data_IF_972227127600
#
_entry.id   IF_972227127600
#
_cell.length_a   1.000
_cell.length_b   1.000
_cell.length_c   1.000
_cell.angle_alpha   90.00
_cell.angle_beta   90.00
_cell.angle_gamma   90.00
#
_symmetry.space_group_name_H-M   'P 1'
#
loop_
_entity.id
_entity.type
_entity.pdbx_description
1 polymer ?
#
# COMPACT_ATOMS: atom_id res chain seq x y z
N UNK A 1 6.95 22.12 19.95
CA UNK A 1 6.35 21.84 19.13
C UNK A 1 5.96 21.71 18.13
N UNK A 2 5.69 21.64 18.03
CA UNK A 2 5.55 21.50 17.36
C UNK A 2 4.81 21.17 16.83
N UNK A 3 5.11 21.06 16.62
CA UNK A 3 4.42 20.14 16.18
C UNK A 3 4.00 19.89 14.67
N UNK A 4 4.50 18.35 14.39
CA UNK A 4 4.00 18.37 12.90
C UNK A 4 2.61 18.02 12.39
N UNK A 5 2.59 18.70 11.32
CA UNK A 5 0.76 18.16 10.91
C UNK A 5 0.58 16.64 10.09
N UNK A 6 1.94 15.83 10.79
CA UNK A 6 1.99 14.88 9.54
C UNK A 6 2.02 13.63 10.48
N UNK A 7 1.71 12.59 9.92
CA UNK A 7 1.62 11.58 10.79
C UNK A 7 2.55 10.04 9.97
N UNK A 8 3.18 9.10 10.48
CA UNK A 8 3.83 7.98 10.03
C UNK A 8 2.94 6.76 9.49
N UNK A 9 2.78 6.47 8.82
CA UNK A 9 1.65 5.29 9.04
C UNK A 9 2.75 4.00 8.14
N UNK A 10 2.43 2.71 8.77
CA UNK A 10 2.80 1.71 8.04
C UNK A 10 1.75 0.94 7.23
N UNK A 11 1.92 0.59 6.36
CA UNK A 11 1.09 -0.14 5.15
C UNK A 11 1.61 -1.23 5.42
N UNK A 12 1.06 -2.23 5.80
CA UNK A 12 1.07 -4.01 6.03
C UNK A 12 -0.02 -4.55 5.15
N UNK A 13 1.40 -5.03 3.88
CA UNK A 13 0.66 -6.06 2.85
C UNK A 13 1.19 -7.61 2.63
N UNK A 14 0.91 -8.42 2.08
CA UNK A 14 1.49 -9.67 1.76
C UNK A 14 1.34 -9.74 -0.31
N UNK A 15 2.25 -10.16 -0.29
CA UNK A 15 2.46 -10.79 -1.76
C UNK A 15 2.00 -12.50 -1.52
N UNK A 16 1.05 -13.20 -2.40
CA UNK A 16 1.01 -14.56 -2.56
C UNK A 16 1.58 -14.86 -3.93
N UNK A 17 2.25 -16.07 -3.51
CA UNK A 17 2.74 -16.59 -4.84
C UNK A 17 1.32 -17.62 -5.49
N UNK A 18 1.31 -18.46 -6.78
CA UNK A 18 0.89 -19.23 -7.18
C UNK A 18 0.69 -20.39 -6.33
N UNK A 19 1.64 -20.74 -5.73
CA UNK A 19 1.86 -22.07 -5.02
C UNK A 19 1.50 -21.55 -3.12
N UNK A 20 0.73 -20.18 -2.89
CA UNK A 20 0.06 -19.81 -1.83
C UNK A 20 1.10 -19.54 -0.85
N UNK A 21 2.67 -19.48 -0.86
CA UNK A 21 3.69 -19.24 -0.20
C UNK A 21 3.01 -17.75 -0.10
N UNK A 22 3.60 -17.10 1.17
CA UNK A 22 3.16 -15.60 1.62
C UNK A 22 4.18 -15.23 2.08
N UNK A 23 4.32 -13.69 1.65
CA UNK A 23 5.71 -13.20 1.55
C UNK A 23 4.95 -11.57 2.20
N UNK A 24 5.35 -11.80 3.66
CA UNK A 24 4.79 -10.23 4.35
C UNK A 24 5.53 -9.23 4.45
N UNK A 25 5.46 -7.97 4.24
CA UNK A 25 6.43 -6.89 4.26
C UNK A 25 5.28 -5.64 4.67
N UNK A 26 6.22 -4.31 4.84
CA UNK A 26 5.33 -3.13 4.93
C UNK A 26 6.30 -1.71 4.63
N UNK A 27 5.70 -1.09 4.15
CA UNK A 27 6.20 0.49 4.01
C UNK A 27 5.74 1.25 4.82
N UNK A 28 6.79 2.80 5.43
CA UNK A 28 6.21 3.45 6.09
C UNK A 28 5.73 4.71 5.68
N UNK A 29 5.02 5.65 5.66
CA UNK A 29 4.83 6.54 4.51
C UNK A 29 4.37 7.50 5.67
N UNK A 30 4.64 8.88 5.04
CA UNK A 30 4.17 10.04 5.95
C UNK A 30 2.75 10.30 5.29
N UNK A 31 1.96 11.10 6.31
CA UNK A 31 0.73 11.31 5.84
C UNK A 31 0.35 12.52 6.23
N UNK A 32 -0.27 13.78 5.33
CA UNK A 32 -0.19 14.95 5.84
C UNK A 32 -1.70 15.24 6.94
N UNK A 33 -1.90 16.05 7.70
CA UNK A 33 -2.97 16.16 8.35
C UNK A 33 -3.46 15.11 9.57
N UNK A 34 -4.33 15.52 10.10
CA UNK A 34 -4.95 14.55 11.00
C UNK A 34 -6.23 13.79 10.89
N UNK A 35 -5.72 12.58 10.50
CA UNK A 35 -7.26 11.38 10.56
C UNK A 35 -6.62 10.13 11.54
N UNK A 36 -7.77 9.78 11.80
CA UNK A 36 -8.02 8.45 12.28
C UNK A 36 -7.88 7.23 10.88
N UNK A 37 -7.05 5.99 11.99
CA UNK A 37 -6.72 5.13 11.51
C UNK A 37 -7.78 4.63 10.59
N UNK A 38 -8.69 4.67 11.30
CA UNK A 38 -10.12 3.88 10.50
C UNK A 38 -10.23 4.67 9.23
N UNK A 39 -10.49 6.23 9.03
CA UNK A 39 -10.80 6.90 8.26
C UNK A 39 -9.80 6.95 7.20
N UNK A 40 -8.84 6.34 7.80
CA UNK A 40 -7.76 6.30 6.39
C UNK A 40 -7.61 5.10 5.84
N UNK A 41 -7.85 3.81 6.41
CA UNK A 41 -7.96 2.69 5.88
C UNK A 41 -9.41 2.54 5.13
N UNK A 42 -10.47 3.43 5.58
CA UNK A 42 -11.48 3.26 4.85
C UNK A 42 -11.70 4.26 3.51
N UNK A 43 -10.50 5.11 3.35
CA UNK A 43 -10.75 5.44 2.01
C UNK A 43 -9.52 4.95 1.14
N UNK A 44 -8.81 4.10 1.88
CA UNK A 44 -7.52 3.63 1.02
C UNK A 44 -8.20 2.07 0.05
N UNK A 45 -9.60 1.41 1.24
CA UNK A 45 -10.32 0.56 0.48
C UNK A 45 -11.33 0.71 -0.16
N UNK A 46 -11.74 2.07 -0.36
CA UNK A 46 -12.43 2.66 -1.62
C UNK A 46 -12.00 2.38 -2.63
N UNK A 47 -10.31 2.31 -2.89
CA UNK A 47 -9.67 2.44 -4.19
C UNK A 47 -9.23 1.33 -4.39
N UNK A 48 -9.12 0.19 -3.76
CA UNK A 48 -8.60 -1.13 -3.79
C UNK A 48 -9.44 -1.98 -4.70
N UNK A 49 -8.75 -2.87 -5.09
CA UNK A 49 -9.12 -4.05 -6.32
C UNK A 49 -10.27 -4.80 -5.23
N UNK A 50 -11.31 -4.91 -4.98
CA UNK A 50 -12.48 -5.84 -4.18
C UNK A 50 -12.17 -5.45 -2.67
N UNK A 51 -11.52 -4.03 -2.41
CA UNK A 51 -11.52 -3.52 -1.32
C UNK A 51 -10.48 -4.18 -0.27
N UNK A 52 -9.05 -5.14 -1.05
CA UNK A 52 -8.28 -6.22 -0.69
C UNK A 52 -7.00 -6.00 -1.50
N UNK A 53 -7.08 -5.63 -2.74
CA UNK A 53 -5.73 -5.52 -3.19
C UNK A 53 -5.51 -4.62 -4.05
N UNK A 54 -3.60 -4.18 -4.05
CA UNK A 54 -3.34 -2.87 -4.61
C UNK A 54 -2.34 -3.58 -5.42
N UNK A 55 -1.95 -2.53 -6.37
CA UNK A 55 -1.05 -2.81 -7.55
C UNK A 55 0.07 -2.10 -6.98
N UNK A 56 1.42 -2.94 -7.13
CA UNK A 56 2.23 -2.45 -6.55
C UNK A 56 2.99 -1.24 -6.79
N UNK A 57 3.24 -0.84 -7.88
CA UNK A 57 3.76 0.13 -8.39
C UNK A 57 2.88 1.60 -8.23
N UNK A 58 1.53 1.11 -7.89
CA UNK A 58 0.88 2.38 -6.95
C UNK A 58 1.54 2.80 -5.16
N UNK A 59 2.05 2.25 -4.89
CA UNK A 59 3.11 2.33 -3.66
C UNK A 59 4.48 2.53 -4.02
N UNK A 60 5.08 2.54 -4.90
CA UNK A 60 6.13 2.45 -5.74
C UNK A 60 6.96 1.58 -4.97
N UNK A 61 6.43 0.33 -5.31
CA UNK A 61 6.74 -1.14 -5.50
C UNK A 61 7.24 -1.52 -6.80
N UNK A 62 8.41 -2.25 -7.01
CA UNK A 62 8.88 -2.88 -8.22
C UNK A 62 8.46 -4.67 -8.01
N UNK A 63 8.14 -4.96 -8.83
CA UNK A 63 7.86 -6.48 -8.47
C UNK A 63 9.49 -7.64 -8.51
N UNK A 64 10.45 -6.98 -8.38
CA UNK A 64 11.96 -6.89 -8.25
C UNK A 64 12.09 -7.48 -6.97
N UNK A 65 11.25 -6.58 -6.23
CA UNK A 65 11.59 -6.59 -5.10
C UNK A 65 11.24 -7.97 -4.16
N UNK A 66 10.44 -8.69 -4.56
CA UNK A 66 9.69 -10.05 -4.03
C UNK A 66 10.89 -11.25 -3.96
N UNK A 67 12.20 -10.79 -4.96
CA UNK A 67 13.23 -11.86 -5.13
C UNK A 67 12.70 -12.67 -6.20
N UNK A 68 11.53 -13.35 -6.77
CA UNK A 68 11.72 -13.91 -7.97
C UNK A 68 9.87 -13.44 -8.13
N UNK A 69 9.69 -13.56 -9.38
CA UNK A 69 8.05 -13.48 -10.16
C UNK A 69 8.19 -14.48 -11.70
N UNK A 70 6.69 -15.13 -11.43
CA UNK A 70 6.43 -15.92 -12.65
C UNK A 70 5.65 -14.80 -13.08
N UNK A 71 5.68 -14.39 -14.30
CA UNK A 71 4.47 -13.41 -15.03
C UNK A 71 3.50 -14.43 -15.26
N UNK A 72 3.62 -15.96 -15.48
CA UNK A 72 2.56 -16.97 -15.70
C UNK A 72 1.94 -17.19 -14.68
N UNK A 73 2.21 -17.25 -13.50
CA UNK A 73 2.08 -17.83 -12.18
C UNK A 73 1.47 -17.15 -11.47
N UNK A 74 2.27 -15.92 -11.39
CA UNK A 74 1.91 -15.02 -9.77
C UNK A 74 1.29 -13.66 -10.87
N UNK A 75 0.39 -13.40 -9.53
CA UNK A 75 -0.31 -12.28 -9.98
C UNK A 75 0.43 -10.87 -9.79
N UNK A 76 -0.09 -9.75 -10.17
CA UNK A 76 0.56 -8.59 -9.69
C UNK A 76 0.06 -7.83 -8.71
N UNK A 77 -0.97 -8.58 -7.88
CA UNK A 77 -1.56 -8.01 -6.67
C UNK A 77 -1.14 -8.09 -5.39
N UNK A 78 -0.72 -6.95 -4.71
CA UNK A 78 -0.94 -7.31 -3.54
C UNK A 78 -2.06 -7.38 -2.45
N UNK A 79 -1.78 -8.20 -1.04
CA UNK A 79 -2.74 -7.83 -0.32
C UNK A 79 -2.98 -7.14 0.67
N UNK A 80 -3.71 -5.91 0.75
CA UNK A 80 -3.71 -4.74 1.93
C UNK A 80 -4.21 -5.83 3.35
N UNK A 81 -3.66 -5.32 4.40
CA UNK A 81 -3.80 -6.20 5.40
C UNK A 81 -4.01 -5.38 6.40
N UNK A 82 -3.56 -4.07 6.68
CA UNK A 82 -3.90 -3.02 7.59
C UNK A 82 -2.77 -1.74 8.19
N UNK A 83 -2.96 -0.92 8.44
CA UNK A 83 -2.68 0.27 8.54
C UNK A 83 -2.33 0.58 10.01
N UNK A 84 -1.12 1.32 10.81
CA UNK A 84 -0.46 1.14 11.69
C UNK A 84 0.35 2.70 12.02
N UNK A 85 -0.54 3.31 12.86
CA UNK A 85 0.85 4.43 13.42
C UNK A 85 2.58 4.05 13.95
N UNK A 86 3.37 4.56 13.52
CA UNK A 86 4.22 4.12 13.65
C UNK A 86 5.61 5.58 14.14
N UNK A 87 6.49 5.71 14.56
CA UNK A 87 7.50 6.33 15.11
C UNK A 87 9.33 5.94 14.04
N UNK A 88 9.01 5.18 13.26
CA UNK A 88 9.98 4.51 12.48
C UNK A 88 9.84 5.57 11.61
N UNK A 89 11.37 5.69 10.97
CA UNK A 89 11.59 6.98 9.37
C UNK A 89 10.89 5.98 8.37
N UNK A 90 10.23 7.02 7.49
CA UNK A 90 9.51 6.87 6.30
C UNK A 90 10.91 6.23 5.33
N UNK A 91 9.75 5.27 4.66
CA UNK A 91 10.76 4.37 3.49
C UNK A 91 10.31 4.97 2.58
N UNK A 92 10.04 6.16 2.41
CA UNK A 92 9.50 6.64 0.54
C UNK A 92 9.17 8.07 0.71
N UNK A 93 9.17 8.55 -0.23
CA UNK A 93 8.90 10.40 -0.44
C UNK A 93 7.23 10.27 -0.58
N UNK A 94 6.76 8.95 -0.60
CA UNK A 94 5.60 8.91 -1.45
C UNK A 94 3.98 9.53 0.07
N UNK A 95 3.69 10.41 0.14
CA UNK A 95 2.70 10.60 1.06
C UNK A 95 1.41 9.46 1.15
N UNK A 96 0.72 9.02 2.30
CA UNK A 96 -0.59 8.20 2.05
C UNK A 96 -1.41 8.52 0.98
N UNK A 97 -2.29 9.61 1.14
CA UNK A 97 -3.05 9.92 0.14
C UNK A 97 -2.58 10.19 -1.28
N UNK A 98 -1.31 10.45 -1.36
CA UNK A 98 -0.68 9.64 -2.86
C UNK A 98 -0.51 8.62 -3.36
N UNK A 99 -0.70 7.57 -2.88
CA UNK A 99 -0.93 6.58 -2.81
C UNK A 99 -2.31 6.28 -3.17
N UNK A 100 -3.16 6.35 -2.26
CA UNK A 100 -4.75 6.21 -2.27
C UNK A 100 -5.09 6.83 -3.83
N UNK A 101 -4.19 8.10 -4.53
CA UNK A 101 -5.03 8.55 -5.55
C UNK A 101 -4.35 8.17 -6.63
N UNK A 102 -3.04 7.12 -6.44
CA UNK A 102 -2.39 6.27 -7.09
C UNK A 102 -3.02 5.07 -7.83
N UNK A 103 -3.28 4.60 -6.77
CA UNK A 103 -4.35 3.21 -6.88
C UNK A 103 -5.72 3.64 -7.21
N UNK A 104 -6.28 4.29 -7.28
CA UNK A 104 -7.80 4.91 -8.04
C UNK A 104 -7.33 5.58 -9.40
N UNK A 105 -6.57 5.93 -9.80
CA UNK A 105 -6.11 5.84 -11.16
C UNK A 105 -5.73 4.56 -11.83
N UNK A 106 -5.09 3.95 -10.95
CA UNK A 106 -4.52 2.74 -11.93
C UNK A 106 -5.61 1.51 -11.72
N UNK A 107 -6.14 2.05 -10.50
CA UNK A 107 -7.52 0.72 -10.87
C UNK A 107 -8.48 0.86 -12.25
N UNK A 108 -8.64 2.44 -12.12
CA UNK A 108 -9.52 2.73 -13.85
C UNK A 108 -8.58 2.29 -15.26
N UNK A 109 -7.36 1.55 -14.90
CA UNK A 109 -6.95 1.88 -15.77
C UNK A 109 -7.02 0.17 -16.11
N UNK A 110 -6.54 -0.69 -15.30
CA UNK A 110 -6.85 -2.24 -15.16
C UNK A 110 -8.12 -3.19 -15.11
N UNK A 111 -9.32 -2.13 -14.84
CA UNK A 111 -10.51 -2.70 -14.58
C UNK A 111 -11.42 -2.09 -15.33
N UNK A 112 -12.16 -2.69 -16.22
CA UNK A 112 -12.73 -1.95 -17.19
C UNK A 112 -14.38 -1.20 -16.51
#
# INVERSE_FOLDING_TARGET
MMSDSFTKIEVLYLYRDAGNYKIYDKRVLPCSGQYTIDEMERRLRDVLIDKEYFLPRALGISQLDFGYYDAELDHDWLEFIGLCRTDQEVDTDLDFFSFVDNMKRLKQEVLP
#
